data_IF_280275338150
#
_entry.id   IF_280275338150
#
_cell.length_a   1.000
_cell.length_b   1.000
_cell.length_c   1.000
_cell.angle_alpha   90.00
_cell.angle_beta   90.00
_cell.angle_gamma   90.00
#
_symmetry.space_group_name_H-M   'P 1'
#
loop_
_entity.id
_entity.type
_entity.pdbx_description
1 polymer ?
#
# COMPACT_ATOMS: atom_id res chain seq x y z
N UNK A 1 15.14 71.37 -25.32
CA UNK A 1 14.75 70.82 -24.04
C UNK A 1 13.48 69.71 -24.30
N UNK A 2 14.15 69.05 -23.47
CA UNK A 2 13.51 67.45 -24.04
C UNK A 2 12.33 67.27 -23.83
N UNK A 3 11.24 66.40 -25.48
CA UNK A 3 10.13 65.12 -24.71
C UNK A 3 10.27 64.29 -25.69
N UNK A 4 10.85 63.36 -25.34
CA UNK A 4 11.33 61.96 -26.01
C UNK A 4 11.77 61.11 -24.31
N UNK A 5 10.61 60.30 -23.67
CA UNK A 5 10.35 59.97 -23.64
C UNK A 5 9.48 59.41 -22.66
N UNK A 6 8.00 58.81 -23.66
CA UNK A 6 7.12 58.36 -22.78
C UNK A 6 6.87 56.99 -23.67
N UNK A 7 6.59 55.60 -23.36
CA UNK A 7 7.22 54.19 -23.38
C UNK A 7 7.90 53.70 -22.92
N UNK A 8 7.89 53.40 -21.43
CA UNK A 8 8.60 52.63 -20.67
C UNK A 8 7.85 52.00 -19.21
N UNK A 9 8.43 51.03 -18.91
CA UNK A 9 7.51 50.39 -18.01
C UNK A 9 6.17 50.23 -17.41
N UNK A 10 5.54 49.47 -18.23
CA UNK A 10 4.30 48.93 -17.64
C UNK A 10 4.51 47.30 -17.69
N UNK A 11 6.21 46.66 -16.89
CA UNK A 11 6.47 45.65 -16.84
C UNK A 11 6.06 45.12 -14.28
N UNK A 12 4.96 45.34 -14.21
CA UNK A 12 4.60 44.98 -12.85
C UNK A 12 4.31 43.41 -13.08
N UNK A 13 5.27 42.74 -12.73
CA UNK A 13 5.49 41.39 -11.93
C UNK A 13 4.37 41.20 -11.43
N UNK A 14 3.91 39.93 -12.40
CA UNK A 14 3.11 38.72 -12.03
C UNK A 14 4.00 37.79 -11.56
N UNK A 15 3.83 37.75 -10.06
CA UNK A 15 4.29 36.84 -9.31
C UNK A 15 3.40 35.34 -9.62
N UNK A 16 3.45 34.91 -9.98
CA UNK A 16 2.67 33.39 -10.14
C UNK A 16 2.95 32.88 -8.80
N UNK A 17 1.74 32.90 -7.85
CA UNK A 17 1.71 32.26 -7.03
C UNK A 17 1.66 30.58 -7.16
N UNK A 18 2.76 29.85 -7.54
CA UNK A 18 2.84 28.89 -7.59
C UNK A 18 2.62 28.20 -6.33
N UNK A 19 1.44 27.67 -6.38
CA UNK A 19 1.31 26.94 -4.65
C UNK A 19 1.66 24.95 -5.20
N UNK A 20 2.94 25.27 -4.74
CA UNK A 20 3.61 24.17 -4.33
C UNK A 20 2.98 23.83 -3.89
N UNK A 21 2.21 22.23 -3.91
CA UNK A 21 1.66 21.85 -3.41
C UNK A 21 2.56 21.03 -2.75
N UNK A 22 2.68 21.06 -1.96
CA UNK A 22 2.93 20.03 -0.67
C UNK A 22 3.25 18.62 -0.90
N UNK A 23 3.94 17.86 -1.48
CA UNK A 23 3.88 16.56 -1.76
C UNK A 23 3.70 15.93 -0.22
N UNK A 24 2.64 15.46 -0.41
CA UNK A 24 2.82 14.67 1.31
C UNK A 24 3.36 13.54 0.76
N UNK A 25 4.11 13.63 2.36
CA UNK A 25 5.43 12.39 2.69
C UNK A 25 5.14 11.33 2.02
N UNK A 26 5.94 10.04 2.00
CA UNK A 26 5.39 8.78 1.57
C UNK A 26 4.63 8.41 2.44
N UNK A 27 3.66 7.12 1.92
CA UNK A 27 2.80 7.36 2.85
C UNK A 27 3.15 5.71 3.17
N UNK A 28 2.49 5.06 4.26
CA UNK A 28 2.96 3.62 4.43
C UNK A 28 1.32 2.98 4.23
N UNK A 29 1.36 1.09 4.30
CA UNK A 29 0.58 0.98 4.24
C UNK A 29 0.33 -0.78 5.15
N UNK A 30 -0.96 -0.87 5.92
CA UNK A 30 -1.12 -1.42 7.05
C UNK A 30 -2.28 -2.63 6.49
N UNK A 31 -1.87 -3.93 7.07
CA UNK A 31 -2.78 -5.08 7.16
C UNK A 31 -3.04 -5.47 8.71
N UNK A 32 -4.82 -6.02 8.49
CA UNK A 32 -4.96 -6.51 9.58
C UNK A 32 -5.73 -8.35 8.53
N UNK A 33 -5.72 -8.74 9.50
CA UNK A 33 -6.11 -10.02 9.18
C UNK A 33 -6.81 -10.88 10.35
N UNK A 34 -7.93 -11.36 10.13
CA UNK A 34 -8.62 -12.59 10.86
C UNK A 34 -8.41 -13.79 9.98
N UNK A 35 -7.68 -15.00 10.26
CA UNK A 35 -7.52 -15.99 8.99
C UNK A 35 -8.98 -16.95 9.24
N UNK A 36 -9.47 -17.40 7.77
CA UNK A 36 -10.67 -18.11 7.38
C UNK A 36 -11.74 -16.70 7.42
N UNK A 37 -10.95 -15.54 8.57
CA UNK A 37 -13.00 -14.33 8.11
C UNK A 37 -13.17 -13.51 7.46
N UNK A 38 -11.82 -12.38 7.50
CA UNK A 38 -11.98 -11.15 6.78
C UNK A 38 -10.59 -10.83 6.86
N UNK A 39 -9.85 -9.83 6.14
CA UNK A 39 -8.83 -8.98 5.97
C UNK A 39 -8.79 -7.79 5.85
N UNK A 40 -8.13 -6.31 5.99
CA UNK A 40 -8.13 -5.15 6.20
C UNK A 40 -7.20 -4.91 5.74
N UNK A 41 -7.19 -3.71 5.14
CA UNK A 41 -5.76 -2.74 4.24
C UNK A 41 -5.94 -1.48 4.24
N UNK A 42 -5.13 -0.46 5.00
CA UNK A 42 -5.30 1.07 4.77
C UNK A 42 -4.11 1.64 4.42
N UNK A 43 -4.13 2.45 3.98
CA UNK A 43 -2.90 3.55 3.45
C UNK A 43 -2.55 5.28 4.73
N UNK A 44 -1.69 5.21 5.12
CA UNK A 44 -1.44 6.65 5.44
C UNK A 44 -0.31 7.26 6.52
N UNK A 45 -0.22 8.02 6.87
CA UNK A 45 1.22 8.21 7.30
C UNK A 45 1.60 8.22 8.85
N UNK A 46 0.38 7.83 9.83
CA UNK A 46 0.73 7.32 10.90
C UNK A 46 0.46 5.65 11.08
N UNK A 47 1.87 4.94 11.33
CA UNK A 47 1.24 3.98 11.90
C UNK A 47 0.05 3.03 12.46
N UNK A 48 -0.16 3.55 13.96
CA UNK A 48 -1.15 3.48 14.97
C UNK A 48 -2.30 3.78 14.30
N UNK A 49 -2.71 4.86 13.61
CA UNK A 49 -3.90 5.15 13.00
C UNK A 49 -4.13 4.42 11.84
N UNK A 50 -2.82 3.97 10.67
CA UNK A 50 -3.19 2.68 9.79
C UNK A 50 -3.91 1.34 10.26
N UNK A 51 -3.02 1.17 10.97
CA UNK A 51 -3.29 -0.44 11.90
C UNK A 51 -4.55 -0.59 12.26
N UNK A 52 -4.94 0.79 12.85
CA UNK A 52 -6.26 0.94 13.71
C UNK A 52 -7.40 0.44 12.71
N UNK A 53 -6.78 1.57 11.51
CA UNK A 53 -8.03 1.45 10.38
C UNK A 53 -8.15 0.02 9.63
N UNK A 54 -7.13 -0.67 9.11
CA UNK A 54 -7.19 -2.23 8.87
C UNK A 54 -7.78 -3.04 9.89
N UNK A 55 -7.42 -2.86 10.91
CA UNK A 55 -8.43 -3.24 12.17
C UNK A 55 -9.60 -3.33 11.65
N UNK A 56 -10.08 -1.84 11.28
CA UNK A 56 -11.55 -1.88 11.44
C UNK A 56 -12.43 -2.76 9.67
N UNK A 57 -11.63 -2.33 9.50
CA UNK A 57 -11.79 -2.82 7.78
C UNK A 57 -12.32 -4.33 7.68
N UNK A 58 -11.36 -5.23 8.66
CA UNK A 58 -11.50 -6.58 8.34
C UNK A 58 -12.48 -7.16 9.91
N UNK A 59 -13.17 -6.00 10.36
CA UNK A 59 -14.63 -6.28 11.49
C UNK A 59 -15.55 -6.01 10.36
N UNK A 60 -15.34 -4.97 9.47
CA UNK A 60 -16.66 -4.55 8.58
C UNK A 60 -16.43 -5.04 7.44
N UNK A 61 -15.42 -6.10 7.39
CA UNK A 61 -15.52 -7.38 6.39
C UNK A 61 -15.77 -8.63 6.94
N UNK A 62 -16.42 -8.73 8.15
CA UNK A 62 -17.29 -9.45 8.76
C UNK A 62 -16.39 -10.63 10.05
N UNK A 63 -15.66 -10.43 10.40
CA UNK A 63 -14.67 -10.61 11.35
C UNK A 63 -15.02 -10.29 13.04
N UNK A 64 -14.66 -11.11 14.12
CA UNK A 64 -14.87 -10.79 15.29
C UNK A 64 -13.37 -9.72 15.60
N UNK A 65 -13.24 -8.62 16.61
CA UNK A 65 -12.78 -7.16 16.14
C UNK A 65 -11.11 -8.29 17.15
N UNK A 66 -11.78 -9.23 18.18
CA UNK A 66 -10.53 -10.06 18.91
C UNK A 66 -9.98 -10.68 17.63
N UNK A 67 -9.84 -10.98 16.99
CA UNK A 67 -9.76 -12.35 15.47
C UNK A 67 -8.93 -11.34 14.59
N UNK A 68 -9.39 -10.30 14.60
CA UNK A 68 -8.20 -9.07 13.85
C UNK A 68 -7.33 -8.57 14.24
N UNK A 69 -6.21 -9.68 13.53
CA UNK A 69 -4.84 -9.52 14.35
C UNK A 69 -4.11 -8.00 13.25
N UNK A 70 -3.20 -7.43 13.86
CA UNK A 70 -2.50 -6.66 12.86
C UNK A 70 -1.23 -7.22 12.49
N UNK A 71 -1.29 -7.22 11.44
CA UNK A 71 0.20 -8.49 10.57
C UNK A 71 1.22 -8.29 10.10
N UNK A 72 0.94 -6.81 9.35
CA UNK A 72 2.14 -6.05 8.53
C UNK A 72 1.65 -4.19 8.64
N UNK A 73 3.04 -3.30 8.80
CA UNK A 73 2.92 -2.46 8.38
C UNK A 73 4.38 -2.12 7.91
N UNK A 74 4.33 -1.24 6.69
CA UNK A 74 5.45 -1.19 5.61
C UNK A 74 5.53 0.79 5.75
N UNK A 75 6.57 1.16 5.64
CA UNK A 75 6.62 2.24 5.41
C UNK A 75 8.23 2.45 5.31
N UNK A 76 8.42 3.52 3.50
CA UNK A 76 7.17 3.98 2.98
C UNK A 76 6.21 2.57 2.53
N UNK A 77 5.07 2.76 1.80
CA UNK A 77 4.31 1.67 1.31
C UNK A 77 5.13 0.82 0.08
N UNK A 78 5.81 1.45 -0.45
CA UNK A 78 6.41 0.82 -1.73
C UNK A 78 5.46 -0.42 -2.64
N UNK A 79 5.68 -1.18 -3.04
CA UNK A 79 4.66 -2.40 -3.83
C UNK A 79 4.85 -3.32 -2.79
N UNK A 80 3.79 -4.12 -2.71
CA UNK A 80 2.81 -4.97 -1.54
C UNK A 80 1.94 -5.93 -2.57
N UNK A 81 2.03 -7.45 -2.15
CA UNK A 81 1.29 -8.21 -2.48
C UNK A 81 0.87 -9.47 -1.42
N UNK A 82 -0.39 -9.61 -2.20
CA UNK A 82 -1.13 -10.33 -1.00
C UNK A 82 -1.28 -11.70 -1.48
N UNK A 83 -0.51 -12.57 -0.60
CA UNK A 83 -0.52 -14.28 -0.90
C UNK A 83 -1.98 -15.01 -0.51
N UNK A 84 -2.52 -15.45 -0.58
CA UNK A 84 -3.06 -16.61 -0.98
C UNK A 84 -2.53 -17.82 -0.02
N UNK A 85 -2.57 -18.37 1.17
CA UNK A 85 -1.91 -19.80 1.38
C UNK A 85 -3.16 -20.53 1.98
N UNK A 86 -2.62 -22.10 1.18
CA UNK A 86 -3.63 -22.83 1.51
C UNK A 86 -2.81 -24.09 2.11
N UNK A 87 -2.81 -24.69 3.47
CA UNK A 87 -2.25 -25.61 4.48
C UNK A 87 -3.09 -26.99 3.90
N UNK A 88 -2.47 -28.64 3.77
CA UNK A 88 -2.95 -29.36 3.33
C UNK A 88 -3.62 -30.24 4.27
N UNK A 89 -3.79 -29.49 5.20
CA UNK A 89 -4.85 -29.50 6.35
C UNK A 89 -6.56 -28.93 6.30
N UNK A 90 -6.01 -27.87 5.62
CA UNK A 90 -7.69 -26.91 4.85
C UNK A 90 -7.87 -25.54 5.24
N UNK A 91 -6.96 -25.24 6.50
CA UNK A 91 -6.57 -24.39 6.54
C UNK A 91 -6.14 -23.03 5.96
N UNK A 92 -6.62 -21.72 5.43
CA UNK A 92 -5.88 -20.89 4.62
C UNK A 92 -5.89 -19.44 4.98
N UNK A 93 -4.90 -18.93 5.29
CA UNK A 93 -4.82 -17.29 5.65
C UNK A 93 -3.88 -16.42 4.42
N UNK A 94 -3.42 -15.30 4.56
CA UNK A 94 -3.12 -14.84 3.89
C UNK A 94 -1.50 -14.57 4.30
N UNK A 95 -0.46 -13.99 3.50
CA UNK A 95 0.38 -13.48 3.61
C UNK A 95 0.67 -12.14 2.74
N UNK A 96 1.60 -11.24 3.72
CA UNK A 96 1.57 -9.99 3.06
C UNK A 96 3.07 -9.33 2.62
N UNK A 97 3.36 -9.59 1.61
CA UNK A 97 4.72 -9.01 0.85
C UNK A 97 4.36 -7.41 0.64
N UNK A 98 5.48 -6.32 1.45
CA UNK A 98 4.96 -5.06 1.65
C UNK A 98 6.58 -4.59 1.30
N UNK A 99 6.79 -3.10 1.22
CA UNK A 99 7.98 -1.95 1.06
C UNK A 99 8.80 -2.62 -0.02
N UNK A 100 8.52 -3.14 -1.67
CA UNK A 100 9.21 -3.29 -2.26
C UNK A 100 9.40 -2.24 -2.87
N UNK A 101 10.58 -2.02 -3.71
CA UNK A 101 10.57 -0.79 -5.37
C UNK A 101 9.73 -0.67 -6.55
N UNK A 102 9.59 -2.34 -6.71
CA UNK A 102 8.70 -2.31 -8.08
C UNK A 102 7.78 -4.10 -7.96
N UNK A 103 6.58 -3.37 -9.03
CA UNK A 103 6.21 -5.04 -9.33
C UNK A 103 7.12 -6.29 -8.94
N UNK A 104 7.86 -6.09 -10.33
CA UNK A 104 8.58 -7.05 -10.90
C UNK A 104 8.96 -8.12 -9.17
N UNK A 105 10.29 -6.98 -8.73
CA UNK A 105 10.24 -7.59 -7.43
C UNK A 105 9.97 -8.19 -6.45
N UNK A 106 8.34 -7.47 -6.28
CA UNK A 106 7.48 -8.16 -5.14
C UNK A 106 7.15 -9.68 -5.76
N UNK A 107 7.05 -9.67 -7.20
CA UNK A 107 6.44 -10.87 -7.62
C UNK A 107 7.59 -11.87 -7.76
N UNK A 108 8.82 -11.51 -7.70
CA UNK A 108 9.76 -12.25 -7.38
C UNK A 108 9.77 -12.50 -6.12
N UNK A 109 9.35 -12.27 -4.97
CA UNK A 109 9.58 -12.75 -3.81
C UNK A 109 8.51 -13.46 -3.52
N UNK A 110 7.50 -13.33 -4.36
CA UNK A 110 6.15 -14.16 -4.35
C UNK A 110 6.39 -15.48 -4.85
N UNK A 111 7.32 -15.46 -5.90
CA UNK A 111 7.55 -16.80 -6.41
C UNK A 111 8.28 -17.88 -5.35
N UNK A 112 8.99 -17.32 -4.52
CA UNK A 112 9.70 -17.89 -3.62
C UNK A 112 9.09 -18.29 -2.66
N UNK A 113 8.16 -16.97 -1.74
CA UNK A 113 7.11 -17.39 -0.94
C UNK A 113 6.56 -18.40 -0.84
N UNK A 114 5.88 -18.74 -2.48
CA UNK A 114 4.80 -19.53 -2.69
C UNK A 114 5.96 -21.29 -3.07
N UNK A 115 7.21 -21.19 -3.44
CA UNK A 115 7.79 -22.05 -3.33
C UNK A 115 7.37 -23.53 -2.45
N UNK A 116 6.55 -24.33 -2.59
CA UNK A 116 6.32 -25.49 -2.57
C UNK A 116 7.38 -26.74 -2.07
N UNK A 117 8.50 -26.53 -2.79
CA UNK A 117 9.55 -27.47 -2.16
C UNK A 117 10.03 -26.83 -0.79
N UNK A 118 9.83 -25.61 -0.74
CA UNK A 118 10.61 -24.80 0.59
C UNK A 118 9.78 -25.06 1.83
N UNK A 119 8.43 -24.90 1.08
CA UNK A 119 6.95 -25.28 1.74
C UNK A 119 6.41 -26.73 1.48
N UNK A 120 6.40 -27.69 1.99
CA UNK A 120 5.83 -29.12 1.27
C UNK A 120 4.60 -28.97 2.29
N UNK A 121 4.21 -28.88 3.18
CA UNK A 121 2.67 -28.47 3.93
C UNK A 121 1.81 -27.52 3.51
N UNK A 122 1.89 -26.69 2.28
CA UNK A 122 1.18 -25.83 1.45
C UNK A 122 0.85 -27.00 0.20
N UNK A 123 -0.73 -26.48 -0.24
CA UNK A 123 -0.78 -27.04 -1.37
C UNK A 123 -1.22 -26.29 -2.47
N UNK A 124 -1.65 -25.05 -1.54
CA UNK A 124 -2.07 -23.51 -3.08
C UNK A 124 -1.14 -22.38 -2.29
N UNK A 125 -0.57 -21.67 -3.02
CA UNK A 125 0.02 -20.27 -3.00
C UNK A 125 -0.08 -19.90 -3.99
N UNK A 126 -0.47 -18.60 -3.65
CA UNK A 126 -0.71 -17.66 -4.91
C UNK A 126 -0.95 -16.31 -4.71
N UNK A 127 -0.17 -15.12 -5.45
CA UNK A 127 -0.40 -13.77 -5.44
C UNK A 127 -1.73 -13.62 -5.83
N UNK A 128 -2.88 -12.93 -5.11
CA UNK A 128 -4.30 -12.57 -4.64
C UNK A 128 -5.06 -11.17 -5.64
N UNK A 129 -3.74 -10.23 -5.06
CA UNK A 129 -3.97 -8.87 -5.18
C UNK A 129 -2.13 -7.89 -4.96
N UNK A 130 -2.45 -6.79 -5.76
CA UNK A 130 -0.83 -6.19 -5.47
C UNK A 130 -1.66 -4.68 -4.94
N UNK A 131 -0.58 -3.73 -3.87
CA UNK A 131 -1.00 -3.08 -4.17
C UNK A 131 0.64 -2.09 -4.59
N UNK A 132 0.38 -1.33 -5.36
CA UNK A 132 1.10 -0.18 -5.90
C UNK A 132 1.89 0.37 -4.67
N UNK A 133 2.91 1.58 -5.06
CA UNK A 133 3.53 2.64 -4.02
C UNK A 133 3.04 3.29 -3.58
N UNK A 134 1.92 3.82 -4.09
CA UNK A 134 0.27 4.91 -3.81
C UNK A 134 -0.50 4.13 -2.86
N UNK A 135 -0.20 2.94 -2.59
CA UNK A 135 -1.31 1.76 -2.01
C UNK A 135 -2.37 1.58 -2.52
N UNK A 136 -2.84 2.01 -4.35
CA UNK A 136 -3.75 1.80 -4.87
C UNK A 136 -3.87 0.20 -5.09
N UNK A 137 -4.53 -0.31 -4.75
CA UNK A 137 -4.74 -2.11 -5.09
C UNK A 137 -5.00 -2.34 -6.56
N UNK A 138 -4.29 -2.97 -7.19
CA UNK A 138 -4.13 -4.01 -8.12
C UNK A 138 -4.76 -5.20 -8.50
N UNK A 139 -5.79 -5.81 -9.05
CA UNK A 139 -5.90 -7.08 -9.31
C UNK A 139 -4.78 -7.99 -9.92
N UNK A 140 -4.54 -9.22 -9.07
CA UNK A 140 -3.35 -10.33 -9.58
C UNK A 140 -4.28 -10.96 -10.91
N UNK A 141 -3.94 -10.44 -11.91
CA UNK A 141 -4.12 -11.07 -13.35
C UNK A 141 -3.88 -12.96 -13.80
#
# INVERSE_FOLDING_TARGET
MNRRMAVAALLCTVLASSTVAAQDGPIGIAFAQAPEQSSGVCTGQNTDKTLACARAKCVDGGALAEDCLRVKWCYPAGWSADLFVQHQEGLHWHEYLCGWESRESVEAAAAVACNRELRPYIIECSTVRFWDNQGQEIAAE
#
